data_IF_999452973866
#
_entry.id   IF_999452973866
#
_cell.length_a   1.000
_cell.length_b   1.000
_cell.length_c   1.000
_cell.angle_alpha   90.00
_cell.angle_beta   90.00
_cell.angle_gamma   90.00
#
_symmetry.space_group_name_H-M   'P 1'
#
loop_
_entity.id
_entity.type
_entity.pdbx_description
1 polymer ?
#
# COMPACT_ATOMS: atom_id res chain seq x y z
N UNK A 1 -18.08 18.37 -10.98
CA UNK A 1 -20.03 18.65 -10.79
C UNK A 1 -20.46 17.07 -11.49
N UNK A 2 -19.90 16.64 -12.34
CA UNK A 2 -21.09 15.72 -12.64
C UNK A 2 -21.13 14.09 -11.78
N UNK A 3 -19.96 13.95 -10.39
CA UNK A 3 -20.39 13.21 -10.06
C UNK A 3 -21.27 13.07 -9.09
N UNK A 4 -21.69 14.43 -8.39
CA UNK A 4 -22.74 15.09 -7.53
C UNK A 4 -23.79 14.37 -7.97
N UNK A 5 -24.22 13.95 -9.07
CA UNK A 5 -25.82 13.40 -9.84
C UNK A 5 -25.74 11.86 -9.42
N UNK A 6 -24.74 11.10 -9.03
CA UNK A 6 -24.43 9.99 -9.03
C UNK A 6 -25.36 9.49 -7.54
N UNK A 7 -26.51 9.43 -7.12
CA UNK A 7 -27.47 9.27 -6.04
C UNK A 7 -27.56 7.41 -6.30
N UNK A 8 -26.57 7.09 -6.73
CA UNK A 8 -27.11 5.35 -6.51
C UNK A 8 -26.49 4.95 -5.14
N UNK A 9 -27.58 4.37 -4.23
CA UNK A 9 -27.02 3.65 -3.01
C UNK A 9 -25.81 2.80 -3.15
N UNK A 10 -24.91 2.94 -2.42
CA UNK A 10 -23.67 1.60 -2.85
C UNK A 10 -23.75 0.53 -2.49
N UNK A 11 -25.13 0.04 -2.16
CA UNK A 11 -25.58 -1.08 -1.63
C UNK A 11 -25.84 -1.61 -3.41
N UNK A 12 -26.30 -0.72 -4.73
CA UNK A 12 -26.64 -1.17 -5.62
C UNK A 12 -25.45 -1.46 -7.03
N UNK A 13 -24.34 -0.36 -6.25
CA UNK A 13 -23.06 -0.45 -6.86
C UNK A 13 -22.00 -1.90 -6.67
N UNK A 14 -22.36 -2.03 -5.17
CA UNK A 14 -21.18 -3.10 -4.74
C UNK A 14 -21.29 -4.50 -5.15
N UNK A 15 -22.62 -5.24 -5.37
CA UNK A 15 -22.67 -5.82 -6.59
C UNK A 15 -21.99 -6.30 -7.62
N UNK A 16 -22.37 -4.88 -8.27
CA UNK A 16 -21.97 -4.57 -9.70
C UNK A 16 -20.37 -5.04 -9.59
N UNK A 17 -19.82 -4.29 -8.56
CA UNK A 17 -18.08 -4.27 -8.50
C UNK A 17 -17.91 -5.53 -7.98
N UNK A 18 -18.37 -6.21 -7.57
CA UNK A 18 -17.64 -7.71 -6.90
C UNK A 18 -18.07 -8.46 -7.91
N UNK A 19 -19.37 -8.54 -8.89
CA UNK A 19 -19.53 -9.35 -10.10
C UNK A 19 -18.24 -8.63 -11.25
N UNK A 20 -17.94 -7.40 -11.29
CA UNK A 20 -17.00 -7.34 -12.54
C UNK A 20 -15.18 -7.79 -11.92
N UNK A 21 -15.31 -7.51 -10.76
CA UNK A 21 -14.22 -8.02 -10.05
C UNK A 21 -14.12 -9.52 -10.53
N UNK A 22 -14.82 -10.29 -9.99
CA UNK A 22 -15.08 -11.80 -10.06
C UNK A 22 -15.06 -11.99 -11.75
N UNK A 23 -15.22 -11.77 -13.00
CA UNK A 23 -15.11 -11.36 -14.07
C UNK A 23 -14.26 -11.53 -14.35
N UNK A 24 -13.08 -10.38 -13.94
CA UNK A 24 -12.05 -10.00 -14.23
C UNK A 24 -10.88 -11.07 -13.72
N UNK A 25 -11.04 -11.35 -12.56
CA UNK A 25 -10.12 -12.56 -12.21
C UNK A 25 -10.46 -13.64 -12.41
N UNK A 26 -11.35 -14.28 -13.36
CA UNK A 26 -12.14 -15.79 -13.55
C UNK A 26 -11.38 -15.41 -15.68
N UNK A 27 -11.30 -14.01 -15.48
CA UNK A 27 -10.56 -13.37 -17.05
C UNK A 27 -9.48 -13.67 -17.22
N UNK A 28 -8.58 -13.48 -15.90
CA UNK A 28 -7.06 -13.44 -16.19
C UNK A 28 -6.61 -14.73 -15.47
N UNK A 29 -7.61 -15.87 -15.12
CA UNK A 29 -7.19 -16.95 -14.54
C UNK A 29 -6.49 -17.79 -15.80
N UNK A 30 -6.67 -18.05 -16.49
CA UNK A 30 -5.91 -18.63 -17.75
C UNK A 30 -4.54 -18.24 -18.54
N UNK A 31 -4.38 -16.74 -18.02
CA UNK A 31 -2.72 -16.24 -18.05
C UNK A 31 -2.15 -16.47 -16.94
N UNK A 32 -2.27 -16.64 -15.97
CA UNK A 32 -1.39 -16.95 -15.23
C UNK A 32 -1.00 -18.27 -15.20
N UNK A 33 0.40 -17.63 -14.94
CA UNK A 33 1.30 -19.79 -15.22
C UNK A 33 0.83 -20.51 -13.77
N UNK A 34 0.01 -21.54 -13.96
CA UNK A 34 0.06 -22.11 -13.23
C UNK A 34 1.01 -23.11 -12.33
N UNK A 35 2.48 -22.67 -12.32
CA UNK A 35 3.47 -23.39 -11.45
C UNK A 35 3.43 -22.95 -10.27
N UNK A 36 2.56 -23.65 -9.55
CA UNK A 36 2.80 -23.34 -7.53
C UNK A 36 3.86 -24.29 -7.18
N UNK A 37 5.34 -23.82 -7.86
CA UNK A 37 6.24 -24.59 -7.25
C UNK A 37 6.73 -24.06 -5.74
N UNK A 38 6.27 -24.64 -4.38
CA UNK A 38 6.92 -24.80 -3.18
C UNK A 38 8.05 -24.60 -3.17
N UNK A 39 8.66 -23.77 -3.67
CA UNK A 39 10.11 -23.43 -3.21
C UNK A 39 10.26 -22.38 -1.96
N UNK A 40 11.33 -22.90 -1.19
CA UNK A 40 11.43 -21.63 -0.42
C UNK A 40 11.77 -19.75 -0.33
N UNK A 41 11.75 -19.54 -1.40
CA UNK A 41 11.72 -18.76 -2.57
C UNK A 41 10.28 -17.72 -2.47
N UNK A 42 9.34 -18.91 -2.37
CA UNK A 42 8.03 -18.54 -2.76
C UNK A 42 7.17 -18.59 -1.09
N UNK A 43 7.70 -19.61 -0.38
CA UNK A 43 7.24 -19.40 0.98
C UNK A 43 7.50 -18.68 1.94
N UNK A 44 9.33 -18.41 2.13
CA UNK A 44 9.66 -17.32 2.85
C UNK A 44 8.77 -15.91 2.61
N UNK A 45 9.16 -15.38 1.21
CA UNK A 45 8.13 -13.91 1.40
C UNK A 45 6.23 -14.07 1.69
N UNK A 46 5.72 -15.10 1.13
CA UNK A 46 4.36 -15.43 1.53
C UNK A 46 3.97 -15.26 3.40
N UNK A 47 4.85 -15.93 4.06
CA UNK A 47 5.01 -16.25 5.30
C UNK A 47 5.26 -15.25 5.93
N UNK A 48 6.32 -14.06 5.11
CA UNK A 48 6.89 -12.65 6.21
C UNK A 48 5.54 -11.79 5.64
N UNK A 49 4.96 -11.63 4.58
CA UNK A 49 3.72 -10.58 4.34
C UNK A 49 2.41 -11.64 5.19
N UNK A 50 2.50 -12.56 4.96
CA UNK A 50 0.99 -13.03 5.55
C UNK A 50 1.23 -12.93 7.15
N UNK A 51 2.34 -13.24 7.93
CA UNK A 51 2.55 -13.03 9.53
C UNK A 51 3.10 -11.68 10.07
N UNK A 52 4.45 -11.25 9.33
CA UNK A 52 4.91 -10.29 9.72
C UNK A 52 4.40 -8.86 9.45
N UNK A 53 3.98 -8.88 8.21
CA UNK A 53 3.61 -7.48 7.88
C UNK A 53 2.10 -7.40 8.84
N UNK A 54 1.42 -8.35 8.13
CA UNK A 54 0.19 -8.17 9.09
C UNK A 54 -0.30 -8.19 10.34
N UNK A 55 0.72 -8.81 11.66
CA UNK A 55 0.46 -8.55 12.44
C UNK A 55 1.26 -7.66 13.17
N UNK A 56 2.51 -6.89 12.70
CA UNK A 56 3.12 -5.60 13.09
C UNK A 56 2.11 -4.92 12.63
N UNK A 57 1.39 -4.76 10.93
CA UNK A 57 0.43 -3.94 11.11
C UNK A 57 -0.33 -3.49 12.15
N UNK A 58 -1.20 -4.71 12.36
CA UNK A 58 -1.93 -4.85 13.34
C UNK A 58 -2.05 -4.24 14.96
N UNK A 59 -0.75 -4.60 15.15
CA UNK A 59 -0.20 -4.51 16.52
C UNK A 59 0.02 -2.92 16.11
N UNK A 60 1.01 -1.89 15.39
CA UNK A 60 0.69 -0.47 15.03
C UNK A 60 -0.58 0.45 15.30
N UNK A 61 -1.62 -0.45 14.39
CA UNK A 61 -2.82 0.39 14.31
C UNK A 61 -3.15 0.18 15.75
N UNK A 62 -3.33 -0.77 16.72
CA UNK A 62 -3.48 -0.93 18.00
C UNK A 62 -2.75 0.09 19.19
N UNK A 63 -1.46 0.07 18.71
CA UNK A 63 -0.49 1.31 19.79
C UNK A 63 -1.04 2.58 19.24
N UNK A 64 -1.31 2.46 18.05
CA UNK A 64 -2.06 3.54 17.68
C UNK A 64 -2.98 4.46 17.82
N UNK A 65 -4.18 3.39 17.95
CA UNK A 65 -5.90 3.64 18.69
C UNK A 65 -5.44 4.32 19.81
N UNK A 66 -4.24 3.32 20.82
CA UNK A 66 -4.20 3.44 22.63
C UNK A 66 -3.89 4.98 22.90
N UNK A 67 -2.54 5.38 21.41
CA UNK A 67 -1.86 6.32 21.86
C UNK A 67 -2.91 7.59 21.51
N UNK A 68 -4.36 7.69 21.18
CA UNK A 68 -5.16 8.84 21.40
C UNK A 68 -5.04 10.19 20.56
N UNK A 69 -4.07 10.35 19.70
CA UNK A 69 -3.86 11.21 18.96
C UNK A 69 -4.18 10.73 17.46
N UNK A 70 -5.52 10.31 16.84
CA UNK A 70 -5.59 10.21 15.65
C UNK A 70 -5.41 10.90 14.49
N UNK A 71 -4.75 12.16 14.55
CA UNK A 71 -4.17 12.67 13.68
C UNK A 71 -2.42 12.03 12.92
N UNK A 72 -1.88 12.02 14.22
CA UNK A 72 -0.49 11.46 14.32
C UNK A 72 -0.55 9.88 13.29
N UNK A 73 -1.61 9.59 13.45
CA UNK A 73 -2.07 8.36 12.59
C UNK A 73 -2.17 8.17 10.94
N UNK A 74 -2.83 9.10 10.85
CA UNK A 74 -2.96 9.88 9.33
C UNK A 74 -2.15 10.26 9.04
N UNK A 75 -1.04 11.16 9.21
CA UNK A 75 0.41 11.63 8.88
C UNK A 75 1.37 10.39 9.07
N UNK A 76 1.33 9.32 9.80
CA UNK A 76 2.23 8.44 9.42
C UNK A 76 1.73 7.11 8.56
N UNK A 77 0.54 6.65 7.93
CA UNK A 77 -0.01 6.51 6.95
C UNK A 77 1.36 7.22 5.75
N UNK A 78 0.88 8.58 5.96
CA UNK A 78 1.71 8.80 4.79
C UNK A 78 3.15 9.06 4.49
N UNK A 79 3.68 8.70 6.17
CA UNK A 79 5.19 8.61 5.67
C UNK A 79 5.78 7.33 5.12
N UNK A 80 4.71 5.93 5.41
CA UNK A 80 4.75 4.56 4.89
C UNK A 80 5.86 4.29 3.57
N UNK A 81 5.52 5.28 2.60
CA UNK A 81 6.22 5.18 1.34
C UNK A 81 7.68 5.70 1.51
N UNK A 82 7.94 6.67 2.24
CA UNK A 82 9.73 6.83 2.58
C UNK A 82 9.85 5.65 3.59
N UNK A 83 9.74 5.64 4.48
CA UNK A 83 10.09 4.10 5.31
C UNK A 83 10.45 3.48 4.43
N UNK A 84 9.22 2.98 3.81
CA UNK A 84 9.82 1.55 3.09
C UNK A 84 10.79 1.59 1.93
N UNK A 85 11.25 3.50 1.70
CA UNK A 85 12.66 3.69 0.75
C UNK A 85 13.50 3.64 1.65
N UNK A 86 13.60 3.95 2.77
CA UNK A 86 14.53 3.73 3.81
C UNK A 86 15.29 2.72 4.22
N UNK A 87 14.16 1.44 4.25
CA UNK A 87 14.55 0.05 4.44
C UNK A 87 14.68 -0.65 3.27
N UNK A 88 14.36 -0.04 2.38
CA UNK A 88 14.86 -0.79 1.04
C UNK A 88 16.64 -0.47 0.67
N UNK A 89 16.40 0.73 0.95
CA UNK A 89 18.17 0.94 0.88
C UNK A 89 19.09 0.89 1.77
N UNK A 90 18.79 0.43 3.06
CA UNK A 90 19.42 -0.24 4.58
C UNK A 90 19.79 -1.62 4.34
N UNK A 91 19.00 -2.21 3.81
CA UNK A 91 18.52 -3.86 3.35
C UNK A 91 19.30 -4.26 2.75
N UNK A 92 18.90 -3.86 1.43
CA UNK A 92 19.23 -4.26 0.00
C UNK A 92 20.75 -3.62 -0.22
N UNK A 93 21.31 -3.05 0.54
CA UNK A 93 22.47 -2.16 0.28
C UNK A 93 22.62 -1.66 -1.41
N UNK A 94 21.59 -1.47 -2.19
CA UNK A 94 21.44 -1.50 -3.58
C UNK A 94 21.85 -0.01 -3.89
N UNK A 95 22.67 -0.10 -4.63
CA UNK A 95 23.21 1.50 -5.43
C UNK A 95 22.04 1.69 -6.28
N UNK A 96 21.57 2.25 -5.89
CA UNK A 96 20.06 2.79 -6.95
C UNK A 96 20.17 3.31 -7.84
N UNK A 97 19.81 2.77 -9.16
CA UNK A 97 20.77 3.80 -10.41
C UNK A 97 20.42 5.21 -10.01
N UNK A 98 21.36 5.98 -10.60
CA UNK A 98 20.80 7.47 -10.73
C UNK A 98 19.16 7.95 -11.20
N UNK A 99 19.07 7.17 -11.46
CA UNK A 99 17.25 7.23 -12.29
C UNK A 99 16.31 7.28 -11.03
N UNK A 100 16.68 6.53 -10.24
CA UNK A 100 15.79 6.02 -9.24
C UNK A 100 16.31 7.16 -7.83
N UNK A 101 17.35 7.40 -7.78
CA UNK A 101 17.80 8.24 -6.74
C UNK A 101 16.79 10.23 -7.11
N UNK A 102 16.87 10.12 -8.36
CA UNK A 102 16.39 11.12 -9.01
C UNK A 102 14.48 10.85 -8.32
N UNK A 103 14.01 9.85 -8.62
CA UNK A 103 12.60 9.32 -8.66
C UNK A 103 12.47 9.54 -6.85
N UNK A 104 13.11 8.95 -6.33
CA UNK A 104 12.89 9.32 -4.74
C UNK A 104 13.35 10.62 -4.03
N UNK A 105 14.29 11.38 -4.80
CA UNK A 105 14.16 12.58 -4.33
C UNK A 105 13.24 13.45 -4.73
N UNK A 106 12.39 13.59 -6.16
CA UNK A 106 10.99 13.77 -6.26
C UNK A 106 9.80 13.62 -5.43
N UNK A 107 9.75 12.32 -5.08
CA UNK A 107 8.96 11.71 -4.40
C UNK A 107 8.86 11.99 -2.49
N UNK A 108 10.45 12.54 -2.15
CA UNK A 108 10.31 12.93 -0.79
C UNK A 108 10.15 14.67 -0.75
N UNK A 109 10.30 15.60 -1.69
CA UNK A 109 10.22 16.83 -2.28
C UNK A 109 8.45 16.87 -2.32
N UNK A 110 7.80 15.76 -2.85
CA UNK A 110 7.02 16.40 -2.88
C UNK A 110 5.81 15.78 -1.22
N UNK A 111 7.00 15.01 -0.80
CA UNK A 111 6.56 14.59 0.58
C UNK A 111 6.40 15.77 1.40
N UNK A 112 7.63 16.19 1.23
CA UNK A 112 7.99 17.22 2.42
C UNK A 112 7.29 18.89 2.02
N UNK A 113 6.79 18.85 0.73
CA UNK A 113 5.56 19.90 0.42
C UNK A 113 4.62 20.06 1.35
N UNK A 114 4.03 18.83 0.63
CA UNK A 114 2.37 18.05 1.43
C UNK A 114 2.89 18.39 3.17
N UNK A 115 3.62 17.97 3.32
CA UNK A 115 3.89 18.19 5.27
C UNK A 115 4.16 19.73 5.71
N UNK A 116 4.95 20.10 5.05
CA UNK A 116 5.45 21.79 5.20
C UNK A 116 4.49 22.72 4.84
N UNK A 117 3.03 22.33 4.42
CA UNK A 117 1.76 23.28 4.04
C UNK A 117 1.19 23.05 5.63
N UNK A 118 1.14 23.96 6.18
CA UNK A 118 0.53 23.95 7.87
C UNK A 118 -0.52 24.15 7.54
N UNK A 119 -1.71 23.16 7.98
CA UNK A 119 -3.12 23.84 7.58
C UNK A 119 -3.40 25.17 8.56
N UNK A 120 -3.40 26.10 7.77
CA UNK A 120 -3.92 27.56 8.19
C UNK A 120 -5.41 27.30 7.99
#
# INVERSE_FOLDING_TARGET
>A
MLQKRIQQAPAEVMPLQYAVSLLLCLAFLPFQPHGFEWVLGFVLPVVWMALVVSVLATLLLYRLIQAGNLVNVTSLFYLVPGGTAALDWLVFGNTMAPAALIGMGAILLGLLLVFRTPRA
#
